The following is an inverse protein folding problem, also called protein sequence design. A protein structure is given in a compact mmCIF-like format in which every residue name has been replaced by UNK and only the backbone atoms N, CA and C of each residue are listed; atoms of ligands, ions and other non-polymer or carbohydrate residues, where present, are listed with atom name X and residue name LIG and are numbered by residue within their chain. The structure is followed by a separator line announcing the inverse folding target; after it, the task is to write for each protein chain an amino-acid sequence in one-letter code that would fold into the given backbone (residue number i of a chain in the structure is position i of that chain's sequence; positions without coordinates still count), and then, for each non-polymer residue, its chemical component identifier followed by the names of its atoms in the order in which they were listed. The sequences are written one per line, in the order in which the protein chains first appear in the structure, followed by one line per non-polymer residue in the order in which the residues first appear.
data_IF_044895599446
#
_entry.id   IF_044895599446
#
_cell.length_a   1.000
_cell.length_b   1.000
_cell.length_c   1.000
_cell.angle_alpha   90.00
_cell.angle_beta   90.00
_cell.angle_gamma   90.00
#
_symmetry.space_group_name_H-M   'P 1'
#
loop_
_entity.id
_entity.type
_entity.pdbx_description
1 polymer ?
#
# COMPACT_ATOMS: atom_id res chain seq x y z
N UNK A 1 15.60 -6.08 -5.11
CA UNK A 1 15.72 -6.80 -3.94
C UNK A 1 17.24 -7.53 -3.43
N UNK A 2 17.78 -7.06 -2.79
CA UNK A 2 19.12 -7.09 -2.13
C UNK A 2 18.63 -8.97 -1.73
N UNK A 3 19.31 -9.77 -2.16
CA UNK A 3 19.00 -11.37 -2.18
C UNK A 3 19.89 -12.05 -0.65
N UNK A 4 19.01 -11.90 0.48
CA UNK A 4 19.67 -11.79 1.82
C UNK A 4 20.23 -13.41 1.36
N UNK A 5 21.80 -13.43 1.46
CA UNK A 5 22.47 -14.67 1.56
C UNK A 5 22.50 -15.38 2.78
N UNK A 6 21.62 -16.60 2.94
CA UNK A 6 22.53 -17.64 3.54
C UNK A 6 23.45 -18.76 3.21
N UNK A 7 24.52 -18.96 4.22
CA UNK A 7 25.63 -19.53 3.95
C UNK A 7 25.62 -21.07 3.91
N UNK A 8 24.51 -21.37 4.65
CA UNK A 8 24.11 -23.07 4.90
C UNK A 8 22.73 -23.56 3.72
N UNK A 9 23.05 -25.04 3.10
CA UNK A 9 21.99 -25.46 2.72
C UNK A 9 20.59 -25.88 3.37
N UNK A 10 19.54 -25.10 3.40
CA UNK A 10 18.12 -25.78 4.18
C UNK A 10 17.73 -26.88 3.96
N UNK A 11 17.90 -27.88 3.14
CA UNK A 11 17.62 -28.93 2.51
C UNK A 11 18.33 -30.06 3.27
N UNK A 12 19.89 -29.54 3.19
CA UNK A 12 20.37 -30.72 4.54
C UNK A 12 20.45 -30.88 5.23
N UNK A 13 20.41 -28.89 6.14
CA UNK A 13 19.87 -29.06 7.43
C UNK A 13 18.42 -29.74 7.96
N UNK A 14 17.73 -29.14 7.08
CA UNK A 14 16.68 -30.23 7.69
C UNK A 14 16.23 -31.56 7.26
N UNK A 15 17.31 -32.24 6.29
CA UNK A 15 17.45 -33.77 6.59
C UNK A 15 18.06 -33.73 7.29
N UNK A 16 19.06 -33.73 8.39
CA UNK A 16 19.78 -33.68 9.78
C UNK A 16 18.61 -34.49 10.42
N UNK A 17 17.92 -32.99 10.71
CA UNK A 17 16.64 -33.02 11.44
C UNK A 17 15.81 -33.95 11.94
N UNK A 18 15.22 -34.56 10.53
CA UNK A 18 14.22 -35.13 10.04
C UNK A 18 14.92 -36.61 10.35
N UNK A 19 16.26 -36.94 10.35
CA UNK A 19 16.86 -38.04 10.70
C UNK A 19 16.70 -38.83 12.25
N UNK A 20 16.59 -37.78 13.09
CA UNK A 20 16.75 -37.61 14.28
C UNK A 20 15.12 -38.59 14.58
N UNK A 21 14.13 -38.55 13.77
CA UNK A 21 12.63 -39.17 14.14
C UNK A 21 12.50 -40.16 13.67
N UNK A 22 12.01 -40.89 14.32
CA UNK A 22 10.89 -42.57 13.68
C UNK A 22 10.49 -42.50 12.57
N UNK A 23 10.24 -43.04 11.84
CA UNK A 23 9.95 -42.99 10.55
C UNK A 23 8.35 -42.33 10.25
N UNK A 24 7.57 -42.79 11.20
CA UNK A 24 6.33 -42.41 11.12
C UNK A 24 6.40 -40.84 11.22
N UNK A 25 6.84 -39.94 12.80
CA UNK A 25 7.37 -39.03 12.50
C UNK A 25 7.72 -37.94 11.99
N UNK A 26 8.76 -38.31 10.83
CA UNK A 26 9.90 -38.20 9.65
C UNK A 26 8.41 -37.92 8.44
N UNK A 27 7.57 -38.99 8.39
CA UNK A 27 6.83 -39.12 7.06
C UNK A 27 5.63 -37.98 7.59
N UNK A 28 4.88 -38.07 8.40
CA UNK A 28 4.16 -36.37 9.09
C UNK A 28 4.63 -35.22 8.61
N UNK A 29 5.50 -35.21 9.40
CA UNK A 29 7.07 -33.80 9.39
C UNK A 29 6.78 -33.17 7.95
N UNK A 30 7.36 -34.19 7.10
CA UNK A 30 7.35 -34.00 5.61
C UNK A 30 6.14 -33.58 4.93
N UNK A 31 4.86 -34.46 4.83
CA UNK A 31 4.14 -34.07 4.61
C UNK A 31 3.39 -32.64 5.04
N UNK A 32 3.81 -32.61 6.42
CA UNK A 32 2.92 -31.13 7.00
C UNK A 32 3.72 -30.19 6.40
N UNK A 33 4.97 -29.68 5.91
CA UNK A 33 5.35 -28.90 5.97
C UNK A 33 6.31 -28.66 4.34
N UNK A 34 5.89 -29.81 3.66
CA UNK A 34 6.29 -30.07 2.13
C UNK A 34 7.90 -30.10 1.62
N UNK A 35 8.70 -31.05 2.64
CA UNK A 35 10.05 -31.37 2.77
C UNK A 35 10.87 -32.28 1.67
N UNK A 36 9.56 -33.10 0.74
CA UNK A 36 9.62 -33.80 0.40
C UNK A 36 10.29 -33.54 -1.19
N UNK A 37 9.83 -34.39 -1.85
CA UNK A 37 9.40 -34.67 -3.52
C UNK A 37 8.40 -33.38 -3.94
N UNK A 38 7.35 -34.02 -2.73
CA UNK A 38 5.87 -32.85 -3.67
C UNK A 38 6.17 -31.74 -2.45
N UNK A 39 6.37 -30.38 -3.24
CA UNK A 39 6.22 -29.20 -1.62
C UNK A 39 5.23 -28.26 -1.88
N UNK A 40 4.06 -29.71 -1.81
CA UNK A 40 3.18 -29.09 -1.54
C UNK A 40 2.48 -29.65 0.12
N UNK A 41 1.95 -28.69 0.88
CA UNK A 41 1.66 -28.64 2.23
C UNK A 41 0.37 -29.12 2.90
N UNK A 42 0.61 -30.33 3.40
CA UNK A 42 -0.35 -30.92 3.86
C UNK A 42 -1.14 -30.48 5.24
N UNK A 43 -2.53 -30.42 5.20
CA UNK A 43 -3.37 -30.06 6.75
C UNK A 43 -3.06 -31.12 7.53
N UNK A 44 -3.22 -30.99 8.72
CA UNK A 44 -3.48 -31.92 10.00
C UNK A 44 -3.97 -33.15 9.30
N UNK A 45 -5.65 -32.55 9.20
CA UNK A 45 -6.98 -32.95 8.99
C UNK A 45 -6.51 -34.43 7.42
N UNK A 46 -6.00 -33.47 6.67
CA UNK A 46 -5.50 -34.26 5.35
C UNK A 46 -4.40 -36.02 5.35
N UNK A 47 -3.57 -34.62 6.53
CA UNK A 47 -2.70 -36.43 7.05
C UNK A 47 -3.08 -37.09 7.91
N UNK A 48 -4.15 -36.92 8.60
CA UNK A 48 -4.88 -37.70 10.00
C UNK A 48 -5.81 -38.88 9.13
N UNK A 49 -6.37 -38.05 7.53
CA UNK A 49 -7.21 -39.42 6.68
C UNK A 49 -6.34 -40.17 6.33
N UNK A 50 -4.99 -39.64 5.57
CA UNK A 50 -4.14 -40.70 4.39
C UNK A 50 -3.75 -41.93 5.76
N UNK A 51 -3.98 -41.13 7.29
CA UNK A 51 -3.20 -42.30 8.13
C UNK A 51 -4.15 -43.10 8.96
N UNK A 52 -5.32 -42.87 8.89
CA UNK A 52 -6.64 -43.17 9.20
C UNK A 52 -6.83 -43.21 10.71
N UNK A 53 -5.90 -41.57 10.82
CA UNK A 53 -6.09 -41.46 12.38
C UNK A 53 -6.41 -39.81 12.88
N UNK A 54 -6.93 -39.71 13.59
CA UNK A 54 -7.64 -38.15 14.14
C UNK A 54 -6.66 -36.80 13.84
N UNK A 55 -6.91 -35.82 13.09
CA UNK A 55 -6.57 -34.65 13.07
C UNK A 55 -5.75 -34.00 14.78
N UNK A 56 -6.06 -34.73 15.56
CA UNK A 56 -5.61 -34.29 16.76
C UNK A 56 -4.65 -35.36 17.11
N UNK A 57 -4.41 -36.14 16.82
CA UNK A 57 -3.45 -37.71 16.89
C UNK A 57 -1.82 -37.28 15.53
N UNK A 58 -2.56 -36.69 14.42
CA UNK A 58 -1.51 -35.64 13.63
C UNK A 58 -0.74 -35.28 14.38
N UNK A 59 -1.54 -34.17 15.48
CA UNK A 59 -0.93 -32.58 15.98
C UNK A 59 -0.05 -33.14 17.17
N UNK A 60 -0.62 -34.31 17.72
CA UNK A 60 0.59 -34.95 18.64
C UNK A 60 2.12 -35.53 18.04
N UNK A 61 1.91 -35.99 17.30
CA UNK A 61 2.91 -36.47 16.31
C UNK A 61 3.72 -35.27 16.17
N UNK A 62 3.06 -34.43 15.48
CA UNK A 62 4.10 -32.93 15.21
C UNK A 62 4.29 -32.50 16.18
N UNK A 63 3.71 -32.25 17.27
CA UNK A 63 4.81 -31.53 18.64
C UNK A 63 5.31 -32.36 19.60
N UNK A 64 5.17 -33.72 19.02
CA UNK A 64 6.42 -34.75 19.72
C UNK A 64 8.14 -35.03 18.49
N UNK A 65 7.64 -34.67 17.43
CA UNK A 65 8.94 -34.73 16.56
C UNK A 65 9.56 -33.30 16.65
N UNK A 66 8.82 -32.29 16.53
CA UNK A 66 9.21 -30.86 16.89
C UNK A 66 10.01 -30.80 18.40
N UNK A 67 9.28 -31.45 19.38
CA UNK A 67 10.12 -31.49 20.82
C UNK A 67 11.32 -32.60 20.50
N UNK A 68 11.25 -33.55 19.95
CA UNK A 68 12.29 -34.64 20.05
C UNK A 68 13.91 -33.92 19.15
N UNK A 69 13.56 -32.96 18.05
CA UNK A 69 14.47 -32.11 17.08
C UNK A 69 14.80 -31.20 18.48
N UNK A 70 14.60 -30.26 18.83
CA UNK A 70 14.58 -29.20 19.53
C UNK A 70 15.90 -29.75 20.88
N UNK A 71 15.53 -31.21 21.01
CA UNK A 71 16.75 -31.48 22.48
C UNK A 71 17.57 -32.59 22.10
N UNK A 72 17.64 -32.85 20.52
CA UNK A 72 18.53 -33.69 20.09
C UNK A 72 20.07 -33.11 19.59
N UNK A 73 21.00 -33.68 20.08
CA UNK A 73 22.33 -32.72 19.35
C UNK A 73 22.90 -32.26 18.21
N UNK A 74 21.78 -32.90 17.33
CA UNK A 74 21.12 -32.23 15.93
C UNK A 74 21.46 -30.84 15.84
N UNK A 75 20.27 -30.66 17.22
CA UNK A 75 19.58 -29.66 17.12
C UNK A 75 21.27 -28.13 17.60
N UNK A 76 21.69 -28.44 18.70
CA UNK A 76 23.15 -27.50 19.01
C UNK A 76 24.26 -27.97 18.05
N UNK A 77 24.28 -28.75 17.19
CA UNK A 77 24.89 -28.68 15.79
C UNK A 77 24.99 -28.01 15.11
N UNK A 78 23.71 -27.56 14.19
CA UNK A 78 22.90 -26.72 13.59
C UNK A 78 22.77 -25.74 14.27
N UNK A 79 23.04 -25.49 15.55
CA UNK A 79 22.80 -23.79 15.84
C UNK A 79 23.48 -22.44 15.24
N UNK A 80 24.77 -22.42 14.42
CA UNK A 80 25.24 -21.85 13.39
C UNK A 80 23.98 -21.35 12.43
N UNK A 81 23.70 -22.44 11.98
CA UNK A 81 22.32 -22.63 10.48
C UNK A 81 21.11 -21.52 11.06
N UNK A 82 20.85 -21.87 12.67
CA UNK A 82 19.83 -20.74 13.25
C UNK A 82 20.34 -19.40 13.15
N UNK A 83 21.22 -19.52 13.81
CA UNK A 83 21.75 -17.63 14.33
C UNK A 83 22.53 -16.98 12.87
N UNK A 84 22.80 -17.33 11.18
CA UNK A 84 22.57 -17.19 10.15
C UNK A 84 21.88 -16.57 9.55
N UNK A 85 20.56 -17.74 9.70
CA UNK A 85 19.19 -17.16 9.28
C UNK A 85 18.32 -16.21 10.29
N UNK A 86 19.10 -16.23 11.77
CA UNK A 86 18.25 -15.03 12.53
C UNK A 86 19.06 -13.74 12.00
N UNK A 87 20.24 -13.57 11.57
CA UNK A 87 21.29 -12.80 10.86
C UNK A 87 20.78 -12.11 9.82
N UNK A 88 20.32 -13.18 9.11
CA UNK A 88 19.52 -12.78 7.56
C UNK A 88 18.38 -12.07 7.99
N UNK A 89 17.29 -12.32 9.10
CA UNK A 89 16.26 -11.64 9.69
C UNK A 89 16.36 -10.25 9.71
N UNK A 90 17.96 -10.33 10.55
CA UNK A 90 18.06 -8.84 11.18
C UNK A 90 18.30 -7.90 9.64
N UNK A 91 19.28 -8.38 9.36
CA UNK A 91 19.43 -7.33 7.84
C UNK A 91 18.80 -7.13 7.60
N UNK A 92 17.25 -7.54 7.53
CA UNK A 92 16.26 -7.45 6.89
C UNK A 92 15.30 -6.42 7.59
N UNK A 93 15.49 -5.93 8.85
CA UNK A 93 14.56 -5.17 10.01
C UNK A 93 14.14 -6.25 11.19
N UNK A 94 14.29 -7.55 11.40
CA UNK A 94 14.40 -8.30 12.35
C UNK A 94 12.65 -8.20 12.69
N UNK A 95 12.08 -7.86 11.93
CA UNK A 95 10.67 -8.34 11.96
C UNK A 95 10.55 -8.07 10.36
N UNK A 96 9.58 -9.33 9.67
CA UNK A 96 9.62 -9.25 8.56
C UNK A 96 8.09 -10.24 7.80
N UNK A 97 7.54 -9.48 6.64
CA UNK A 97 6.39 -10.59 6.05
C UNK A 97 7.30 -12.00 5.81
N UNK A 98 5.90 -12.75 6.08
CA UNK A 98 6.75 -14.07 5.91
C UNK A 98 7.10 -14.49 4.47
N UNK A 99 6.03 -14.09 3.45
CA UNK A 99 6.05 -14.42 2.24
C UNK A 99 7.43 -13.91 1.41
N UNK A 100 7.32 -12.14 1.73
CA UNK A 100 8.57 -11.51 1.31
C UNK A 100 10.12 -12.10 1.54
N UNK A 101 10.01 -12.66 2.80
CA UNK A 101 11.41 -13.13 3.74
C UNK A 101 11.55 -14.51 2.92
N UNK A 102 10.85 -15.00 2.57
CA UNK A 102 11.03 -16.53 1.89
C UNK A 102 11.51 -16.65 0.27
N UNK A 103 10.72 -15.47 -0.30
CA UNK A 103 11.22 -15.08 -1.67
C UNK A 103 12.57 -14.16 -1.67
N UNK A 104 12.57 -13.97 -0.76
CA UNK A 104 14.30 -12.69 -0.37
C UNK A 104 15.04 -13.77 -0.09
N UNK A 105 14.93 -15.23 0.31
CA UNK A 105 16.02 -16.72 0.51
C UNK A 105 16.25 -17.13 -0.78
N UNK A 106 15.01 -17.44 -1.43
CA UNK A 106 14.80 -19.00 -2.09
C UNK A 106 14.13 -18.63 -3.48
N UNK A 107 14.08 -18.67 -4.39
CA UNK A 107 13.13 -18.44 -5.82
C UNK A 107 12.10 -20.14 -5.70
N UNK A 108 12.84 -20.71 -4.93
CA UNK A 108 12.17 -22.57 -5.73
C UNK A 108 11.03 -22.57 -4.33
N UNK A 109 10.38 -22.90 -4.42
CA UNK A 109 9.33 -23.18 -3.36
C UNK A 109 9.80 -24.40 -2.56
N UNK A 110 9.91 -25.67 -3.04
CA UNK A 110 10.91 -26.50 -2.18
C UNK A 110 11.78 -26.14 -1.17
N UNK A 111 12.72 -25.04 -1.57
CA UNK A 111 13.91 -24.38 -0.51
C UNK A 111 13.10 -23.44 0.64
N UNK A 112 11.98 -22.57 -0.01
CA UNK A 112 11.05 -21.76 1.15
C UNK A 112 10.61 -22.68 1.88
N UNK A 113 10.21 -23.95 1.62
CA UNK A 113 9.37 -24.89 2.69
C UNK A 113 10.30 -25.23 3.75
N UNK A 114 11.63 -25.53 3.51
CA UNK A 114 12.80 -26.16 4.82
C UNK A 114 12.76 -24.75 5.14
N UNK A 115 13.03 -23.53 4.53
CA UNK A 115 13.30 -22.44 5.46
C UNK A 115 11.97 -21.83 6.21
N UNK A 116 10.88 -21.87 5.86
CA UNK A 116 9.85 -22.17 6.76
C UNK A 116 9.70 -22.97 7.86
N UNK A 117 10.16 -24.45 7.78
CA UNK A 117 10.54 -25.41 8.77
C UNK A 117 11.48 -25.50 9.81
N UNK A 118 12.42 -24.37 9.53
CA UNK A 118 13.41 -23.83 10.58
C UNK A 118 13.17 -22.73 11.11
N UNK A 119 12.06 -22.09 10.80
CA UNK A 119 11.53 -20.43 11.19
C UNK A 119 10.98 -21.48 12.64
N UNK A 120 10.07 -22.29 12.31
CA UNK A 120 8.83 -22.97 13.56
C UNK A 120 9.91 -23.58 13.86
N UNK A 121 11.10 -24.13 13.83
CA UNK A 121 11.77 -25.05 14.58
C UNK A 121 12.74 -24.53 15.41
N UNK A 122 13.24 -23.39 14.96
CA UNK A 122 13.72 -22.98 15.96
C UNK A 122 13.24 -22.01 17.07
N UNK A 123 13.83 -21.41 18.03
CA UNK A 123 13.63 -20.49 19.48
C UNK A 123 13.57 -19.13 19.40
N UNK A 124 14.78 -18.49 18.73
CA UNK A 124 14.87 -17.37 17.68
C UNK A 124 14.18 -16.56 17.34
N UNK A 125 13.09 -17.24 17.14
CA UNK A 125 11.97 -16.67 15.71
C UNK A 125 10.73 -16.93 16.15
N UNK A 126 9.90 -15.73 16.37
CA UNK A 126 8.54 -15.22 17.28
C UNK A 126 7.84 -15.41 15.48
N UNK A 127 7.02 -16.46 15.41
CA UNK A 127 5.08 -16.33 14.71
C UNK A 127 4.19 -15.67 14.79
N UNK A 128 4.36 -14.25 14.30
CA UNK A 128 3.17 -13.46 14.68
C UNK A 128 2.09 -14.00 13.60
N UNK A 129 0.57 -14.53 13.61
CA UNK A 129 -0.15 -15.25 12.63
C UNK A 129 -0.51 -13.31 12.28
N UNK A 130 -1.25 -13.67 11.40
CA UNK A 130 -2.38 -12.89 10.76
C UNK A 130 -3.39 -12.55 10.89
N UNK A 131 -3.64 -10.91 11.51
CA UNK A 131 -4.44 -10.78 12.22
C UNK A 131 -5.36 -9.42 11.17
N UNK A 132 -5.94 -8.13 11.79
CA UNK A 132 -7.02 -7.74 10.98
C UNK A 132 -6.38 -6.69 10.96
N UNK A 133 -5.04 -6.04 11.34
CA UNK A 133 -3.85 -5.39 11.07
C UNK A 133 -2.70 -5.20 10.45
N UNK A 134 -2.50 -6.47 10.25
CA UNK A 134 -1.06 -7.26 9.90
C UNK A 134 -1.23 -8.45 8.92
N UNK A 135 -0.37 -8.23 8.04
CA UNK A 135 -0.12 -9.51 7.13
C UNK A 135 0.59 -10.50 8.40
N UNK A 136 0.86 -12.05 8.12
CA UNK A 136 1.65 -13.32 8.46
C UNK A 136 3.08 -12.53 8.29
N UNK A 137 3.79 -12.53 9.82
CA UNK A 137 4.92 -12.08 9.59
C UNK A 137 5.84 -13.09 11.26
N UNK A 138 7.46 -12.46 10.65
CA UNK A 138 8.45 -13.25 11.82
C UNK A 138 8.85 -12.21 12.19
N UNK A 139 9.87 -12.36 13.38
CA UNK A 139 10.43 -11.80 14.14
C UNK A 139 11.35 -12.52 14.69
N UNK A 140 12.99 -11.67 14.80
CA UNK A 140 14.06 -12.23 15.49
C UNK A 140 14.28 -11.30 16.43
N UNK A 141 13.50 -10.38 16.63
CA UNK A 141 13.70 -9.27 17.73
C UNK A 141 11.90 -8.80 18.63
N UNK A 142 11.97 -9.27 19.36
CA UNK A 142 10.59 -9.26 20.24
C UNK A 142 10.15 -8.00 20.61
N UNK A 143 11.05 -7.22 20.99
CA UNK A 143 11.24 -5.61 21.66
C UNK A 143 10.77 -4.61 20.37
N UNK A 144 11.71 -4.77 19.36
CA UNK A 144 11.60 -4.33 17.58
C UNK A 144 10.04 -4.18 17.40
N UNK A 145 9.79 -6.03 17.35
CA UNK A 145 8.66 -6.02 16.42
C UNK A 145 7.18 -5.60 17.52
N UNK A 146 7.53 -5.18 18.83
CA UNK A 146 6.31 -4.84 19.66
C UNK A 146 6.16 -3.32 19.04
N UNK A 147 7.53 -2.12 19.39
CA UNK A 147 7.42 -0.96 18.90
C UNK A 147 6.96 -0.77 17.41
N UNK A 148 7.46 -1.72 16.36
CA UNK A 148 7.16 -1.54 14.90
C UNK A 148 5.38 -1.85 15.29
N UNK A 149 4.96 -2.53 15.55
CA UNK A 149 3.10 -2.67 15.50
C UNK A 149 2.53 -1.77 16.36
N UNK A 150 3.25 -1.17 17.33
CA UNK A 150 2.69 -0.19 17.89
C UNK A 150 2.55 1.57 17.27
N UNK A 151 3.88 1.48 16.45
CA UNK A 151 3.94 2.56 15.49
C UNK A 151 3.41 3.27 14.31
N UNK A 152 2.93 1.67 13.96
CA UNK A 152 2.14 1.61 12.89
C UNK A 152 0.84 1.73 13.26
N UNK A 153 -0.05 0.96 14.38
CA UNK A 153 -1.15 1.67 14.74
C UNK A 153 -1.05 2.72 14.97
N UNK A 154 -0.58 3.76 15.59
CA UNK A 154 -0.44 5.12 15.78
C UNK A 154 -0.49 5.99 14.37
N UNK A 155 0.12 5.73 13.57
CA UNK A 155 0.55 5.99 12.01
C UNK A 155 -1.13 6.06 11.54
N UNK A 156 -1.72 4.93 11.01
CA UNK A 156 -2.72 5.02 10.51
C UNK A 156 -4.11 5.45 11.28
N UNK A 157 -3.64 5.59 12.88
CA UNK A 157 -4.58 6.15 13.37
C UNK A 157 -5.03 7.78 13.29
N UNK A 158 -4.01 8.38 12.53
CA UNK A 158 -3.98 9.51 12.60
C UNK A 158 -4.02 9.96 11.15
N UNK A 159 -4.39 8.97 10.01
CA UNK A 159 -4.38 9.49 8.93
C UNK A 159 -6.28 9.27 8.46
N UNK A 160 -6.31 10.51 7.86
CA UNK A 160 -7.78 10.44 6.76
C UNK A 160 -8.21 9.28 6.19
N UNK A 161 -9.40 9.00 5.62
CA UNK A 161 -9.61 8.21 4.86
C UNK A 161 -9.34 8.74 3.28
N UNK A 162 -9.20 9.94 3.17
CA UNK A 162 -9.19 10.70 1.92
C UNK A 162 -7.47 11.04 1.24
N UNK A 163 -6.65 10.86 3.05
CA UNK A 163 -5.60 11.68 2.55
C UNK A 163 -4.78 10.32 1.39
N UNK A 164 -3.98 11.52 1.20
CA UNK A 164 -2.82 10.56 0.16
C UNK A 164 -1.21 11.89 0.69
N UNK A 165 -0.20 10.97 0.67
CA UNK A 165 0.83 11.70 1.10
C UNK A 165 1.97 10.98 0.29
N UNK A 166 3.01 11.43 -0.42
CA UNK A 166 4.19 11.11 -1.01
C UNK A 166 4.84 10.04 0.60
N UNK A 167 5.64 9.15 -1.00
CA UNK A 167 6.31 7.96 0.41
C UNK A 167 7.44 8.41 0.91
N UNK A 168 8.28 9.38 1.07
CA UNK A 168 9.10 10.23 1.48
C UNK A 168 8.24 10.45 2.99
N UNK A 169 7.34 11.40 3.06
CA UNK A 169 6.77 12.27 4.23
C UNK A 169 5.79 11.27 4.86
N UNK A 170 5.26 9.93 3.95
CA UNK A 170 5.19 8.87 4.79
C UNK A 170 6.15 8.31 5.58
N UNK A 171 7.07 7.96 5.34
CA UNK A 171 8.63 7.50 5.58
C UNK A 171 8.60 8.28 6.69
N UNK A 172 9.04 9.54 6.83
CA UNK A 172 9.31 10.39 8.10
C UNK A 172 8.07 10.76 9.13
N UNK A 173 6.75 10.51 8.69
CA UNK A 173 5.72 10.54 9.40
C UNK A 173 6.20 9.30 10.78
N UNK A 174 5.96 8.12 9.83
CA UNK A 174 6.26 6.66 9.99
C UNK A 174 7.49 6.94 11.34
N UNK A 175 9.01 7.59 10.82
CA UNK A 175 9.74 7.42 11.89
C UNK A 175 9.77 8.04 12.81
N UNK A 176 8.64 9.85 12.66
CA UNK A 176 8.01 10.61 13.91
C UNK A 176 7.97 9.53 15.53
N UNK A 177 6.79 8.44 14.61
CA UNK A 177 6.31 7.02 15.43
C UNK A 177 7.32 6.42 16.28
N UNK A 178 8.86 6.16 15.88
CA UNK A 178 9.91 5.10 15.93
C UNK A 178 10.70 5.69 16.81
N UNK A 179 10.80 6.29 17.45
CA UNK A 179 11.57 6.88 18.62
C UNK A 179 12.71 5.68 19.24
N UNK A 180 12.24 4.70 20.01
CA UNK A 180 12.82 4.05 20.44
C UNK A 180 13.88 2.65 19.89
N UNK A 181 13.55 3.05 18.24
CA UNK A 181 13.97 1.25 17.66
C UNK A 181 15.46 1.59 17.16
N UNK A 182 16.43 0.84 16.98
CA UNK A 182 17.83 1.14 16.49
C UNK A 182 18.36 1.66 15.35
N UNK A 183 19.32 2.73 15.24
CA UNK A 183 19.06 3.27 14.16
C UNK A 183 19.61 2.44 13.31
N UNK A 184 20.42 1.74 13.46
CA UNK A 184 20.98 0.46 12.19
C UNK A 184 19.43 0.16 11.57
N UNK A 185 18.01 -0.35 11.92
CA UNK A 185 17.20 -0.66 10.81
C UNK A 185 16.60 0.73 10.30
N UNK A 186 17.09 2.03 10.69
CA UNK A 186 16.53 3.05 10.31
C UNK A 186 16.50 3.57 8.62
N UNK A 187 16.60 2.88 7.97
CA UNK A 187 17.32 2.17 6.76
C UNK A 187 15.52 2.14 5.47
N UNK A 188 15.63 3.20 4.58
CA UNK A 188 14.27 3.38 3.71
C UNK A 188 13.90 2.09 3.38
N UNK A 189 14.58 0.89 2.89
CA UNK A 189 13.94 -0.26 2.85
C UNK A 189 13.51 -0.66 3.86
N UNK A 190 13.93 -1.13 4.61
CA UNK A 190 13.34 -1.74 6.33
C UNK A 190 12.16 -0.67 6.46
N UNK A 191 12.31 0.74 6.33
CA UNK A 191 10.81 1.13 6.56
C UNK A 191 9.96 1.08 5.52
N UNK A 192 9.80 0.76 4.79
CA UNK A 192 9.30 0.38 3.46
C UNK A 192 8.82 -0.55 3.72
N UNK A 193 9.36 -1.79 3.94
CA UNK A 193 8.96 -3.51 4.53
C UNK A 193 8.37 -3.21 5.80
N UNK A 194 8.78 -2.59 6.95
CA UNK A 194 7.48 -2.66 7.57
C UNK A 194 6.01 -1.45 7.33
N UNK A 195 6.18 -0.66 6.36
CA UNK A 195 4.89 -0.09 6.16
C UNK A 195 4.07 -1.20 5.52
N UNK A 196 4.62 -2.06 4.66
CA UNK A 196 4.00 -3.19 3.73
C UNK A 196 3.63 -3.94 4.59
N UNK A 197 3.73 -4.05 6.11
CA UNK A 197 3.30 -5.04 7.48
C UNK A 197 1.59 -4.92 7.58
N UNK A 198 1.44 -3.52 7.43
CA UNK A 198 0.15 -2.86 7.90
C UNK A 198 -1.14 -3.40 6.58
N UNK A 199 -2.31 -4.08 6.77
CA UNK A 199 -3.35 -4.07 5.98
C UNK A 199 -3.83 -2.83 6.07
N UNK A 200 -4.05 -1.76 7.00
CA UNK A 200 -4.76 -0.71 7.26
C UNK A 200 -4.00 0.81 5.98
N UNK A 201 -2.90 0.76 5.58
CA UNK A 201 -2.45 1.22 4.91
C UNK A 201 -1.94 0.78 3.36
N UNK A 202 -1.89 1.66 2.36
CA UNK A 202 -1.29 0.85 1.03
C UNK A 202 -0.61 1.95 0.35
N UNK A 203 -0.07 1.55 -1.19
CA UNK A 203 0.69 2.51 -1.36
C UNK A 203 -0.20 2.35 -3.26
N UNK A 204 -0.74 3.54 -3.34
CA UNK A 204 -1.24 3.69 -4.43
C UNK A 204 -0.82 3.54 -5.86
N UNK A 205 -0.84 3.34 -7.60
CA UNK A 205 -0.53 3.27 -8.26
C UNK A 205 0.55 4.38 -8.59
N UNK A 206 0.40 5.38 -8.12
CA UNK A 206 1.02 6.74 -8.20
C UNK A 206 2.46 6.90 -7.50
N UNK A 207 2.58 5.94 -6.69
CA UNK A 207 3.34 5.77 -5.68
C UNK A 207 3.07 6.40 -4.27
N UNK A 208 1.85 7.21 -3.94
CA UNK A 208 1.46 8.23 -2.94
C UNK A 208 0.48 6.43 -1.60
N UNK A 209 0.79 7.31 -0.73
CA UNK A 209 0.61 6.07 0.51
C UNK A 209 -1.02 6.65 1.40
N UNK A 210 -1.99 6.09 2.05
CA UNK A 210 -3.01 6.46 2.56
C UNK A 210 -3.79 5.22 3.02
N UNK A 211 -5.12 5.17 3.06
CA UNK A 211 -5.77 4.24 3.91
C UNK A 211 -6.01 3.19 2.86
N UNK A 212 -5.42 1.85 3.24
CA UNK A 212 -6.30 0.89 2.50
C UNK A 212 -7.22 0.29 1.37
N UNK A 213 -7.76 1.17 2.56
CA UNK A 213 -9.71 0.83 1.70
C UNK A 213 -10.20 1.92 0.98
N UNK A 214 -9.20 2.82 0.90
CA UNK A 214 -9.93 4.14 0.37
C UNK A 214 -9.89 3.84 -1.25
N UNK A 215 -11.13 4.71 -1.87
CA UNK A 215 -10.83 4.34 -3.37
C UNK A 215 -9.46 5.70 -4.09
N UNK A 216 -8.99 6.03 -3.34
CA UNK A 216 -7.82 7.13 -3.66
C UNK A 216 -6.51 5.96 -3.41
N UNK A 217 -6.56 5.11 -2.38
CA UNK A 217 -4.98 4.00 -2.77
C UNK A 217 -5.54 2.87 -3.40
N UNK A 218 -6.63 2.25 -3.61
CA UNK A 218 -7.27 1.00 -4.20
C UNK A 218 -7.90 1.38 -5.41
N UNK A 219 -7.59 1.76 -6.20
CA UNK A 219 -8.18 2.16 -7.20
C UNK A 219 -9.08 0.75 -8.08
N UNK A 220 -10.02 0.63 -8.32
CA UNK A 220 -11.04 -0.19 -8.81
C UNK A 220 -11.47 0.29 -9.87
N UNK A 221 -12.46 1.79 -10.32
CA UNK A 221 -13.14 1.92 -11.23
C UNK A 221 -12.61 2.45 -12.07
N UNK A 222 -12.88 3.31 -13.57
CA UNK A 222 -12.68 4.42 -14.31
C UNK A 222 -12.49 5.58 -13.77
N UNK A 223 -13.37 6.16 -12.81
CA UNK A 223 -13.51 6.84 -11.77
C UNK A 223 -12.58 7.63 -10.94
N UNK A 224 -11.64 6.74 -10.19
CA UNK A 224 -10.91 6.30 -8.88
C UNK A 224 -9.38 6.22 -10.16
N UNK A 225 -9.32 6.32 -11.11
CA UNK A 225 -8.08 6.03 -11.56
C UNK A 225 -8.15 7.96 -12.33
N UNK A 226 -8.93 8.14 -13.04
CA UNK A 226 -9.22 10.04 -13.49
C UNK A 226 -9.18 10.64 -12.40
N UNK A 227 -9.64 10.52 -10.86
CA UNK A 227 -8.99 11.08 -10.15
C UNK A 227 -7.64 11.08 -9.80
N UNK A 228 -7.24 10.19 -9.95
CA UNK A 228 -5.67 9.82 -9.71
C UNK A 228 -4.80 10.50 -11.05
N UNK A 229 -5.58 10.28 -12.10
CA UNK A 229 -4.90 11.22 -13.33
C UNK A 229 -5.14 12.85 -13.19
N UNK A 230 -6.38 13.45 -13.10
CA UNK A 230 -6.45 14.97 -12.71
C UNK A 230 -5.26 15.34 -11.42
N UNK A 231 -5.01 14.14 -10.15
CA UNK A 231 -4.55 14.93 -9.06
C UNK A 231 -3.03 15.12 -9.67
N UNK A 232 -2.41 13.89 -10.87
CA UNK A 232 -1.14 14.16 -10.74
C UNK A 232 -0.83 15.12 -11.81
N UNK A 233 -2.06 15.53 -12.77
CA UNK A 233 -1.67 16.45 -13.87
C UNK A 233 -1.60 17.96 -13.18
N UNK A 234 -2.62 17.93 -12.07
CA UNK A 234 -2.42 19.32 -11.51
C UNK A 234 -3.14 20.38 -11.60
N UNK A 235 -4.24 20.10 -13.01
CA UNK A 235 -4.62 21.09 -13.85
C UNK A 235 -5.75 20.33 -14.61
N UNK A 236 -7.03 21.14 -14.98
CA UNK A 236 -8.51 20.52 -15.16
C UNK A 236 -7.42 20.57 -17.23
N UNK A 237 -8.53 19.03 -17.42
CA UNK A 237 -8.21 18.28 -18.30
C UNK A 237 -9.29 17.97 -18.82
N UNK A 238 -9.54 17.53 -19.99
CA UNK A 238 -10.59 17.28 -21.09
C UNK A 238 -11.11 15.98 -20.92
N UNK A 239 -12.50 15.38 -20.64
CA UNK A 239 -12.56 14.03 -20.49
C UNK A 239 -11.93 12.79 -21.67
N UNK A 240 -11.32 13.04 -22.67
CA UNK A 240 -11.04 12.52 -23.72
C UNK A 240 -9.14 12.17 -23.65
N UNK A 241 -9.27 13.51 -22.93
CA UNK A 241 -7.13 13.28 -22.36
C UNK A 241 -7.12 12.46 -21.07
N UNK A 242 -8.41 12.83 -20.05
CA UNK A 242 -8.06 11.70 -18.99
C UNK A 242 -8.36 10.38 -19.48
N UNK A 243 -9.17 10.13 -20.52
CA UNK A 243 -9.70 8.72 -20.75
C UNK A 243 -8.44 8.31 -21.16
N UNK A 244 -7.22 8.63 -22.37
CA UNK A 244 -6.06 8.52 -23.06
C UNK A 244 -5.46 8.12 -21.47
N UNK A 245 -5.38 9.58 -20.75
CA UNK A 245 -4.08 9.35 -19.53
C UNK A 245 -4.11 8.09 -18.51
N UNK A 246 -5.37 7.87 -18.55
CA UNK A 246 -5.63 6.45 -18.01
C UNK A 246 -4.76 5.24 -18.42
N UNK A 247 -5.19 4.61 -19.67
CA UNK A 247 -4.47 3.48 -20.70
C UNK A 247 -3.29 3.93 -20.44
N UNK A 248 -2.42 5.10 -20.76
CA UNK A 248 -1.10 5.22 -20.66
C UNK A 248 -0.41 4.95 -19.28
N UNK A 249 -1.07 5.58 -18.02
CA UNK A 249 -0.33 5.30 -17.06
C UNK A 249 -0.65 4.08 -16.08
N UNK A 250 -1.56 3.07 -16.18
CA UNK A 250 -2.14 2.73 -15.52
C UNK A 250 -2.59 0.90 -16.14
N UNK A 251 -2.37 0.81 -17.76
CA UNK A 251 -2.15 -0.02 -18.46
C UNK A 251 -3.93 0.04 -18.15
N UNK A 252 -4.77 0.36 -18.41
CA UNK A 252 -6.14 0.32 -18.19
C UNK A 252 -7.37 0.58 -19.65
N UNK A 253 -8.17 0.12 -19.93
CA UNK A 253 -8.75 0.46 -21.44
C UNK A 253 -9.98 1.47 -20.61
N UNK A 254 -9.83 2.51 -20.21
CA UNK A 254 -10.93 4.09 -20.37
C UNK A 254 -11.18 4.07 -21.62
N UNK A 255 -12.84 3.78 -21.63
CA UNK A 255 -13.65 4.29 -22.79
C UNK A 255 -14.01 5.49 -22.44
N UNK A 256 -14.00 6.47 -23.74
CA UNK A 256 -14.03 8.13 -23.15
C UNK A 256 -15.41 8.34 -23.17
N UNK A 257 -16.63 7.54 -23.56
CA UNK A 257 -17.42 8.21 -22.91
C UNK A 257 -18.12 7.77 -21.50
N UNK A 258 -17.49 6.42 -21.52
CA UNK A 258 -17.58 5.82 -20.10
C UNK A 258 -16.92 6.56 -19.16
N UNK A 259 -15.49 6.71 -19.14
CA UNK A 259 -15.05 8.02 -18.64
C UNK A 259 -15.41 9.49 -18.36
N UNK A 260 -16.73 9.91 -19.63
CA UNK A 260 -17.23 11.48 -19.65
C UNK A 260 -18.52 11.04 -18.35
N UNK A 261 -19.45 9.87 -18.61
CA UNK A 261 -20.08 9.56 -17.52
C UNK A 261 -19.98 9.43 -16.16
N UNK A 262 -18.96 8.93 -15.66
CA UNK A 262 -18.35 8.69 -14.60
C UNK A 262 -18.00 9.71 -13.88
N UNK A 263 -16.95 10.85 -14.62
CA UNK A 263 -16.58 11.97 -14.32
C UNK A 263 -18.12 13.24 -13.85
N UNK A 264 -19.20 12.68 -14.75
CA UNK A 264 -20.61 13.66 -13.98
C UNK A 264 -21.04 13.06 -13.15
N UNK A 265 -21.20 11.73 -12.47
CA UNK A 265 -21.61 10.99 -11.47
C UNK A 265 -20.85 11.04 -10.36
N UNK A 266 -19.37 11.75 -10.45
CA UNK A 266 -18.75 11.91 -9.08
C UNK A 266 -18.57 13.04 -8.47
N UNK A 267 -19.10 13.39 -6.92
CA UNK A 267 -19.13 14.20 -6.37
C UNK A 267 -17.74 15.14 -6.51
N UNK A 268 -16.71 14.50 -7.03
CA UNK A 268 -15.26 14.49 -6.98
C UNK A 268 -14.49 15.56 -7.66
N UNK A 269 -15.50 16.06 -8.68
CA UNK A 269 -14.88 16.15 -10.39
C UNK A 269 -16.07 17.21 -10.21
N UNK A 270 -15.52 18.67 -10.97
CA UNK A 270 -16.01 19.36 -11.48
C UNK A 270 -16.32 20.04 -12.89
N UNK A 271 -17.39 20.63 -13.60
CA UNK A 271 -17.10 20.60 -14.71
C UNK A 271 -16.83 22.02 -14.74
N UNK A 272 -15.99 22.42 -15.27
CA UNK A 272 -14.85 23.98 -15.54
C UNK A 272 -15.38 24.52 -16.46
N UNK A 273 -15.12 24.00 -17.90
CA UNK A 273 -15.24 23.95 -19.00
C UNK A 273 -15.87 22.94 -20.37
N UNK A 274 -16.11 23.54 -21.61
CA UNK A 274 -16.75 22.66 -22.41
C UNK A 274 -15.72 21.18 -22.30
N UNK A 275 -16.46 20.16 -21.50
CA UNK A 275 -15.71 18.68 -21.62
C UNK A 275 -14.18 18.65 -20.72
N UNK A 276 -14.31 20.18 -20.04
CA UNK A 276 -13.11 20.34 -18.96
C UNK A 276 -13.34 19.57 -17.35
N UNK A 277 -12.65 18.99 -17.28
CA UNK A 277 -13.00 18.32 -15.62
C UNK A 277 -11.65 18.91 -14.22
N UNK A 278 -12.49 19.46 -13.69
CA UNK A 278 -11.17 19.70 -12.76
C UNK A 278 -11.68 18.90 -11.23
N UNK A 279 -10.73 18.80 -10.05
CA UNK A 279 -10.89 18.36 -9.13
C UNK A 279 -11.21 19.40 -8.15
N UNK A 280 -12.83 18.69 -7.29
CA UNK A 280 -13.73 19.64 -6.39
C UNK A 280 -12.68 20.80 -5.00
N UNK A 281 -12.15 19.88 -5.03
CA UNK A 281 -10.89 20.21 -3.91
C UNK A 281 -9.88 21.53 -4.44
N UNK A 282 -9.98 22.07 -5.66
CA UNK A 282 -9.31 22.77 -6.48
C UNK A 282 -9.86 24.02 -6.43
N UNK A 283 -11.22 24.45 -5.52
CA UNK A 283 -11.61 25.31 -5.66
C UNK A 283 -12.68 26.24 -6.70
N UNK A 284 -12.58 25.04 -8.32
CA UNK A 284 -13.57 26.23 -8.85
C UNK A 284 -14.99 25.63 -8.99
N UNK A 285 -15.71 26.99 -9.51
CA UNK A 285 -16.89 27.11 -9.17
C UNK A 285 -17.75 26.91 -10.32
N UNK A 286 -18.84 26.19 -10.23
CA UNK A 286 -19.80 25.91 -11.37
C UNK A 286 -20.12 26.79 -12.02
N UNK A 287 -20.81 26.93 -12.87
CA UNK A 287 -21.71 28.08 -13.12
C UNK A 287 -20.97 28.77 -14.65
N UNK A 288 -21.79 29.75 -15.50
CA UNK A 288 -21.69 30.38 -16.69
C UNK A 288 -20.16 31.49 -16.14
N UNK A 289 -19.73 32.00 -17.41
CA UNK A 289 -18.41 32.75 -17.28
C UNK A 289 -18.96 34.28 -16.08
N UNK A 290 -20.25 34.77 -16.66
CA UNK A 290 -20.74 35.38 -16.11
C UNK A 290 -21.55 35.44 -14.88
N UNK A 291 -22.24 34.30 -14.38
CA UNK A 291 -22.06 34.14 -13.23
C UNK A 291 -20.84 34.56 -11.63
N UNK A 292 -19.77 33.68 -12.06
CA UNK A 292 -18.77 34.00 -11.80
C UNK A 292 -17.97 35.53 -11.49
N UNK A 293 -18.39 36.10 -12.55
CA UNK A 293 -17.86 37.79 -12.99
C UNK A 293 -19.16 38.48 -12.10
N UNK A 294 -20.51 38.24 -11.81
CA UNK A 294 -21.83 38.74 -11.55
C UNK A 294 -21.22 38.59 -9.46
N UNK A 295 -20.70 37.23 -9.20
CA UNK A 295 -20.35 37.12 -7.93
C UNK A 295 -19.19 37.68 -7.36
N UNK A 296 -18.46 37.71 -8.04
CA UNK A 296 -17.11 38.65 -7.64
C UNK A 296 -17.26 39.89 -7.69
N UNK A 297 -18.04 40.51 -8.86
CA UNK A 297 -18.66 41.80 -8.72
C UNK A 297 -19.71 42.52 -7.53
N UNK A 298 -20.32 41.49 -7.04
CA UNK A 298 -21.32 41.33 -5.69
C UNK A 298 -20.45 41.55 -4.30
N UNK A 299 -19.15 40.97 -4.67
CA UNK A 299 -18.05 40.48 -3.25
C UNK A 299 -17.34 41.50 -2.94
N UNK A 300 -16.90 42.03 -3.69
CA UNK A 300 -15.70 42.80 -3.96
C UNK A 300 -16.67 44.10 -4.68
N UNK A 301 -17.71 44.36 -5.17
CA UNK A 301 -17.61 45.85 -5.54
C UNK A 301 -17.53 46.06 -6.87
N UNK A 302 -17.69 47.63 -7.32
CA UNK A 302 -16.90 47.99 -8.86
C UNK A 302 -15.41 47.88 -8.97
N UNK A 303 -15.01 47.00 -9.73
CA UNK A 303 -13.71 46.38 -10.44
C UNK A 303 -13.33 46.92 -12.15
N UNK A 304 -12.02 47.16 -12.01
CA UNK A 304 -11.58 47.24 -12.92
C UNK A 304 -11.37 46.16 -14.36
N UNK A 305 -11.38 46.13 -15.05
CA UNK A 305 -11.20 45.19 -16.34
C UNK A 305 -9.93 44.12 -15.65
N UNK A 306 -8.94 44.68 -15.10
CA UNK A 306 -7.83 43.97 -15.28
C UNK A 306 -8.04 43.40 -14.05
N UNK A 307 -8.66 43.66 -12.87
CA UNK A 307 -8.75 42.67 -11.34
C UNK A 307 -9.81 41.80 -11.43
N UNK A 308 -10.98 42.26 -12.25
CA UNK A 308 -11.92 41.12 -12.86
C UNK A 308 -11.54 39.68 -13.49
N UNK A 309 -10.48 40.17 -14.70
CA UNK A 309 -9.52 39.23 -15.13
C UNK A 309 -8.73 38.34 -14.31
N UNK A 310 -7.93 39.12 -13.20
CA UNK A 310 -7.29 38.53 -12.30
C UNK A 310 -7.90 37.41 -11.04
N UNK A 311 -8.98 37.63 -10.71
CA UNK A 311 -9.94 37.47 -9.92
C UNK A 311 -10.63 36.09 -10.55
N UNK A 312 -11.17 36.46 -11.75
CA UNK A 312 -12.21 35.39 -12.29
C UNK A 312 -11.24 34.23 -12.72
N UNK A 313 -10.22 34.48 -12.93
CA UNK A 313 -8.90 33.56 -13.29
C UNK A 313 -8.40 32.43 -11.92
N UNK A 314 -8.57 32.97 -10.95
CA UNK A 314 -8.34 32.88 -9.99
C UNK A 314 -9.36 31.95 -9.45
N UNK A 315 -10.49 31.69 -9.42
CA UNK A 315 -11.94 31.53 -9.05
C UNK A 315 -11.77 30.47 -10.20
N UNK A 316 -11.69 30.61 -11.23
CA UNK A 316 -11.99 29.64 -12.55
C UNK A 316 -11.19 29.58 -14.21
N UNK A 317 -10.27 28.60 -14.23
CA UNK A 317 -9.81 28.25 -15.43
C UNK A 317 -10.47 28.90 -17.01
N UNK A 318 -10.57 29.83 -17.27
CA UNK A 318 -10.85 30.64 -18.38
C UNK A 318 -9.80 31.56 -18.75
N UNK A 319 -9.90 31.45 -20.45
CA UNK A 319 -9.22 32.02 -21.05
C UNK A 319 -9.74 33.89 -20.82
N UNK A 320 -8.83 34.62 -20.95
CA UNK A 320 -8.59 36.23 -20.72
C UNK A 320 -10.07 37.02 -21.66
N UNK A 321 -9.68 36.29 -22.65
CA UNK A 321 -10.65 36.99 -24.14
C UNK A 321 -12.22 36.24 -23.52
N UNK A 322 -12.07 34.97 -22.88
CA UNK A 322 -13.49 34.70 -22.41
C UNK A 322 -14.15 35.26 -21.83
N UNK A 323 -13.67 36.01 -20.62
CA UNK A 323 -13.97 37.33 -19.54
C UNK A 323 -14.54 38.34 -20.37
N UNK A 324 -13.64 38.58 -21.32
CA UNK A 324 -13.62 39.94 -22.02
C UNK A 324 -14.39 40.13 -22.76
N UNK A 325 -15.08 39.40 -22.97
CA UNK A 325 -16.39 39.44 -24.59
C UNK A 325 -17.85 38.71 -23.05
N UNK A 326 -17.82 38.52 -22.23
CA UNK A 326 -18.59 38.01 -21.42
C UNK A 326 -19.32 39.51 -20.73
N UNK A 327 -17.90 40.31 -20.69
CA UNK A 327 -17.59 41.74 -20.22
C UNK A 327 -18.57 42.76 -20.88
N UNK A 328 -18.13 42.10 -22.49
CA UNK A 328 -19.17 43.08 -23.19
C UNK A 328 -20.46 43.07 -23.61
N UNK A 329 -21.06 42.46 -22.48
CA UNK A 329 -22.30 42.00 -22.47
C UNK A 329 -23.09 43.16 -21.51
N UNK A 330 -23.76 44.50 -22.22
CA UNK A 330 -24.66 45.39 -21.73
C UNK A 330 -25.99 44.59 -20.73
N UNK A 331 -26.20 43.72 -21.25
CA UNK A 331 -27.13 43.16 -20.36
C UNK A 331 -27.05 42.92 -18.78
N UNK A 332 -25.52 42.61 -18.68
CA UNK A 332 -25.52 41.84 -17.47
C UNK A 332 -24.15 42.75 -16.80
N UNK A 333 -23.46 43.76 -17.37
CA UNK A 333 -22.15 44.26 -16.84
C UNK A 333 -22.31 45.93 -17.33
N UNK A 334 -22.17 46.57 -16.64
CA UNK A 334 -22.45 47.99 -16.97
C UNK A 334 -21.20 48.94 -16.48
N UNK A 335 -20.53 50.11 -16.77
CA UNK A 335 -19.04 51.15 -16.17
C UNK A 335 -19.98 51.95 -15.56
N UNK A 336 -19.73 52.38 -14.26
CA UNK A 336 -19.91 53.64 -13.55
C UNK A 336 -19.06 54.28 -13.98
N UNK A 337 -19.64 55.68 -13.39
CA UNK A 337 -18.46 56.90 -13.76
C UNK A 337 -17.26 56.64 -13.96
N UNK A 338 -16.39 55.92 -12.72
CA UNK A 338 -15.36 55.90 -12.72
C UNK A 338 -14.63 54.85 -13.88
N UNK A 339 -15.74 54.37 -14.90
CA UNK A 339 -15.10 53.54 -16.06
C UNK A 339 -14.70 51.73 -15.44
N UNK A 340 -15.31 51.72 -13.99
CA UNK A 340 -14.98 50.39 -13.19
C UNK A 340 -16.07 49.18 -13.64
N UNK A 341 -16.60 48.59 -13.89
CA UNK A 341 -17.90 47.59 -14.01
C UNK A 341 -18.52 47.18 -12.79
N UNK A 342 -19.68 46.87 -13.12
CA UNK A 342 -20.67 46.50 -12.17
C UNK A 342 -21.76 45.66 -12.46
N UNK A 343 -22.30 44.56 -11.79
CA UNK A 343 -23.34 43.78 -11.97
C UNK A 343 -24.54 44.84 -12.44
N UNK A 344 -25.37 44.59 -13.60
CA UNK A 344 -26.56 45.63 -14.15
C UNK A 344 -27.93 44.81 -13.14
#
# INVERSE_FOLDING_TARGET
MSTAQISFKPKQVTKHFLSVLPRRAQDVITKRYGLGTETKKMTLEAIGESYGITRERVRQIENFALAAMRKSDVFKGEAPAFEDLRRAMVAQGGLVPEHDFLQSLAADKATQNHVHFLLVLGDLFVKHKEDDDFTHRWSADHETAAKVHESLRKLYSTLSDDELIEEAKMIDRFLSHLKEVSEEYKNEEILRRWLSLSKKIGKNPLGEWGMAHSPNVNARGVRDYAFLVLRKHGSPMHFTEVAKAIGEHFDKRAHVATTHNELIKDKRFVLVGRGLYALSEWGYSTGVVRDVIAEILKKHGPLSREEIVEKVMRERYVKPNTILVNLQNQKYFKKNKEGRYVSA
#
